data_IF_848203224904
#
_entry.id   IF_848203224904
#
_cell.length_a   1.000
_cell.length_b   1.000
_cell.length_c   1.000
_cell.angle_alpha   90.00
_cell.angle_beta   90.00
_cell.angle_gamma   90.00
#
_symmetry.space_group_name_H-M   'P 1'
#
loop_
_entity.id
_entity.type
_entity.pdbx_description
1 polymer ?
#
# COMPACT_ATOMS: atom_id res chain seq x y z
N UNK A 1 -18.56 -5.17 11.33
CA UNK A 1 -17.58 -5.13 10.56
C UNK A 1 -17.29 -7.22 10.71
N UNK A 2 -17.99 -7.36 9.52
CA UNK A 2 -17.13 -9.19 9.68
C UNK A 2 -15.51 -8.99 9.24
N UNK A 3 -14.90 -9.99 10.01
CA UNK A 3 -13.49 -10.24 9.71
C UNK A 3 -13.04 -10.23 7.89
N UNK A 4 -14.14 -10.63 7.00
CA UNK A 4 -14.14 -10.71 5.76
C UNK A 4 -14.24 -9.22 5.51
N UNK A 5 -14.54 -8.58 5.85
CA UNK A 5 -14.67 -7.45 5.50
C UNK A 5 -13.69 -6.43 5.63
N UNK A 6 -13.04 -6.52 6.77
CA UNK A 6 -11.77 -6.22 7.88
C UNK A 6 -10.64 -6.42 7.04
N UNK A 7 -10.79 -7.58 6.14
CA UNK A 7 -9.63 -8.23 5.61
C UNK A 7 -9.22 -7.20 4.28
N UNK A 8 -10.51 -6.46 3.51
CA UNK A 8 -10.60 -5.99 2.46
C UNK A 8 -10.13 -4.66 2.86
N UNK A 9 -10.19 -3.93 3.96
CA UNK A 9 -9.66 -2.54 4.35
C UNK A 9 -7.88 -2.88 4.44
N UNK A 10 -6.91 -2.26 4.17
CA UNK A 10 -5.71 -1.40 4.09
C UNK A 10 -5.22 -1.22 5.20
N UNK A 11 -6.29 -0.16 5.79
CA UNK A 11 -5.41 0.01 6.82
C UNK A 11 -6.72 0.21 7.97
N UNK A 12 -6.46 -0.35 9.28
CA UNK A 12 -7.22 0.07 10.88
C UNK A 12 -7.13 0.84 11.24
N UNK A 13 -8.47 1.67 11.85
CA UNK A 13 -8.16 2.63 12.65
C UNK A 13 -8.98 1.73 14.15
N UNK A 14 -8.06 2.28 14.92
CA UNK A 14 -8.76 2.08 16.51
C UNK A 14 -9.20 3.30 17.23
N UNK A 15 -10.23 3.67 17.59
CA UNK A 15 -10.31 5.06 18.29
C UNK A 15 -10.03 4.43 19.59
N UNK A 16 -9.36 5.41 20.48
CA UNK A 16 -9.14 5.03 22.15
C UNK A 16 -9.99 5.22 22.75
N UNK A 17 -10.75 4.03 23.55
CA UNK A 17 -12.05 4.05 24.43
C UNK A 17 -11.72 3.92 25.92
N UNK A 18 -12.32 3.62 27.04
CA UNK A 18 -12.27 3.71 28.63
C UNK A 18 -12.29 1.74 28.55
N UNK A 19 -11.56 1.43 29.07
CA UNK A 19 -11.56 -0.48 29.54
C UNK A 19 -13.36 -0.25 29.87
N UNK A 20 -13.58 0.65 30.27
CA UNK A 20 -15.17 0.13 31.14
C UNK A 20 -16.39 0.48 30.18
N UNK A 21 -16.21 0.78 28.74
CA UNK A 21 -17.05 1.24 27.81
C UNK A 21 -16.32 1.34 26.40
N UNK A 22 -15.99 0.31 26.02
CA UNK A 22 -15.07 0.33 24.78
C UNK A 22 -16.15 1.16 23.36
N UNK A 23 -16.99 0.44 23.62
CA UNK A 23 -18.15 0.87 22.40
C UNK A 23 -17.98 2.73 22.47
N UNK A 24 -18.30 2.93 21.28
CA UNK A 24 -19.00 4.18 21.04
C UNK A 24 -19.87 4.35 19.90
N UNK A 25 -20.85 5.39 20.13
CA UNK A 25 -22.09 5.31 18.91
C UNK A 25 -21.17 5.69 17.48
N UNK A 26 -22.05 5.06 16.78
CA UNK A 26 -21.53 5.14 15.12
C UNK A 26 -21.27 6.71 14.91
N UNK A 27 -22.31 7.67 15.12
CA UNK A 27 -21.74 9.22 14.34
C UNK A 27 -21.12 9.92 15.83
N UNK A 28 -20.84 9.02 16.96
CA UNK A 28 -19.59 9.62 17.73
C UNK A 28 -18.12 9.32 17.22
N UNK A 29 -17.84 7.98 16.33
CA UNK A 29 -16.87 7.52 15.61
C UNK A 29 -16.40 8.32 14.52
N UNK A 30 -17.60 8.29 13.77
CA UNK A 30 -17.84 9.03 12.38
C UNK A 30 -16.93 10.55 12.75
N UNK A 31 -17.57 11.51 13.49
CA UNK A 31 -17.40 12.80 14.13
C UNK A 31 -16.07 13.05 14.28
N UNK A 32 -15.19 11.69 15.12
CA UNK A 32 -14.23 11.76 15.52
C UNK A 32 -12.99 11.72 14.38
N UNK A 33 -13.25 10.98 13.36
CA UNK A 33 -12.89 10.38 12.33
C UNK A 33 -12.60 11.62 11.42
N UNK A 34 -13.61 12.05 11.01
CA UNK A 34 -13.97 13.14 10.29
C UNK A 34 -12.89 14.41 10.86
N UNK A 35 -12.96 15.02 12.15
CA UNK A 35 -12.49 15.49 12.97
C UNK A 35 -10.57 15.45 12.51
N UNK A 36 -10.59 14.22 12.86
CA UNK A 36 -8.58 14.08 12.85
C UNK A 36 -8.02 14.48 11.23
N UNK A 37 -8.81 13.91 10.76
CA UNK A 37 -8.93 13.94 9.31
C UNK A 37 -8.60 15.92 8.43
N UNK A 38 -9.68 16.49 9.15
CA UNK A 38 -9.83 18.18 8.85
C UNK A 38 -8.80 18.27 9.65
N UNK A 39 -8.00 18.59 10.85
CA UNK A 39 -7.59 19.21 11.77
C UNK A 39 -5.93 18.55 11.25
N UNK A 40 -5.45 17.34 10.84
CA UNK A 40 -4.25 17.02 9.93
C UNK A 40 -4.20 18.01 8.97
N UNK A 41 -5.20 18.30 7.88
CA UNK A 41 -4.61 19.31 6.70
C UNK A 41 -4.13 20.72 7.55
N UNK A 42 -4.89 21.30 8.35
CA UNK A 42 -4.24 22.43 9.01
C UNK A 42 -3.01 22.13 9.69
N UNK A 43 -2.92 20.68 10.49
CA UNK A 43 -1.21 20.67 11.21
C UNK A 43 -0.52 20.43 10.33
N UNK A 44 -0.29 19.87 9.16
CA UNK A 44 0.77 19.60 8.26
C UNK A 44 1.19 20.28 7.22
N UNK A 45 2.53 20.99 7.81
CA UNK A 45 3.00 21.83 6.16
C UNK A 45 3.80 20.71 5.27
N UNK A 46 3.60 19.53 5.90
CA UNK A 46 5.16 18.83 4.54
C UNK A 46 4.47 17.66 3.66
N UNK A 47 3.97 18.27 2.77
CA UNK A 47 3.12 17.73 1.67
C UNK A 47 4.00 16.55 0.82
N UNK A 48 4.09 15.15 1.04
CA UNK A 48 4.63 14.38 1.00
C UNK A 48 3.54 13.98 0.23
N UNK A 49 3.03 14.22 -1.03
CA UNK A 49 1.81 13.76 -1.77
C UNK A 49 2.03 12.41 -2.05
N UNK A 50 0.79 11.26 -0.83
CA UNK A 50 0.78 10.17 -1.61
C UNK A 50 0.46 10.07 -3.20
N UNK A 51 1.27 8.78 -3.28
CA UNK A 51 0.27 8.15 -4.67
C UNK A 51 -1.17 8.09 -4.92
N UNK A 52 -1.87 7.78 -5.81
CA UNK A 52 -2.75 7.50 -6.14
C UNK A 52 -3.56 5.92 -5.87
N UNK A 53 -4.50 5.06 -5.63
CA UNK A 53 -4.47 3.88 -5.69
C UNK A 53 -4.06 3.04 -6.93
N UNK A 54 -4.17 3.80 -8.10
CA UNK A 54 -4.47 3.09 -9.03
C UNK A 54 -2.26 3.09 -9.07
N UNK A 55 -1.85 4.35 -9.03
CA UNK A 55 -0.03 4.12 -8.99
C UNK A 55 0.23 2.69 -7.80
N UNK A 56 0.20 2.57 -7.07
CA UNK A 56 0.08 1.70 -6.29
C UNK A 56 -0.22 0.03 -6.75
N UNK A 57 -1.24 0.25 -7.43
CA UNK A 57 -1.43 -1.00 -7.73
C UNK A 57 -0.46 -1.72 -9.10
N UNK A 58 -0.43 -0.66 -10.09
CA UNK A 58 0.68 -0.55 -11.31
C UNK A 58 2.16 -1.03 -10.43
N UNK A 59 2.25 -0.43 -9.55
CA UNK A 59 3.51 -1.17 -9.12
C UNK A 59 3.60 -2.27 -8.09
N UNK A 60 2.32 -2.44 -7.63
CA UNK A 60 1.97 -3.93 -7.28
C UNK A 60 2.59 -5.02 -8.23
N UNK A 61 1.30 -4.74 -9.33
CA UNK A 61 1.45 -5.72 -10.89
C UNK A 61 2.85 -5.79 -11.17
N UNK A 62 3.93 -4.73 -11.35
CA UNK A 62 5.09 -4.58 -11.47
C UNK A 62 5.72 -5.43 -11.06
N UNK A 63 5.67 -5.54 -9.80
CA UNK A 63 6.97 -5.96 -8.76
C UNK A 63 6.45 -7.72 -8.87
N UNK A 64 5.13 -8.12 -8.55
CA UNK A 64 4.55 -9.30 -8.96
C UNK A 64 5.16 -10.10 -10.27
N UNK A 65 4.69 -9.64 -11.33
CA UNK A 65 5.37 -9.82 -12.79
C UNK A 65 7.43 -10.21 -12.55
N UNK A 66 7.65 -9.44 -11.91
CA UNK A 66 9.11 -9.57 -11.69
C UNK A 66 9.63 -10.51 -11.28
N UNK A 67 9.15 -10.98 -9.55
CA UNK A 67 9.06 -11.98 -8.86
C UNK A 67 8.65 -13.10 -10.04
N UNK A 68 7.69 -13.13 -10.99
CA UNK A 68 7.29 -14.05 -11.67
C UNK A 68 8.41 -14.83 -12.29
N UNK A 69 8.46 -13.83 -13.00
CA UNK A 69 9.68 -13.94 -14.14
C UNK A 69 11.09 -14.44 -13.90
N UNK A 70 11.26 -13.94 -13.14
CA UNK A 70 12.65 -14.81 -12.46
C UNK A 70 12.44 -16.23 -10.74
N UNK A 71 11.29 -16.59 -11.12
CA UNK A 71 10.86 -17.69 -10.68
C UNK A 71 11.03 -17.65 -9.20
N UNK A 72 10.20 -16.87 -8.04
CA UNK A 72 10.89 -16.81 -7.23
C UNK A 72 9.94 -17.61 -6.50
N UNK A 73 8.31 -17.46 -7.23
CA UNK A 73 7.05 -18.19 -6.47
C UNK A 73 7.35 -19.44 -6.55
N UNK A 74 7.05 -20.20 -5.29
CA UNK A 74 7.31 -21.69 -5.67
C UNK A 74 5.62 -22.44 -5.49
N UNK A 75 5.50 -23.81 -5.96
CA UNK A 75 3.88 -24.19 -5.98
C UNK A 75 3.29 -24.63 -4.44
N UNK A 76 4.06 -24.79 -3.28
CA UNK A 76 4.19 -24.66 -2.29
C UNK A 76 4.02 -24.04 -0.95
N UNK A 77 4.17 -22.83 -1.13
CA UNK A 77 3.72 -21.48 -0.93
C UNK A 77 2.25 -21.28 -0.78
N UNK A 78 1.98 -21.23 0.83
CA UNK A 78 0.66 -20.60 0.98
C UNK A 78 0.48 -18.89 1.35
N UNK A 79 1.02 -18.33 1.22
CA UNK A 79 1.18 -17.03 1.67
C UNK A 79 0.70 -16.45 -0.18
N UNK A 80 -0.34 -15.61 0.31
CA UNK A 80 -0.89 -14.80 -0.80
C UNK A 80 0.00 -13.19 -0.65
N UNK A 81 0.99 -13.46 -1.94
CA UNK A 81 1.78 -12.41 -2.01
C UNK A 81 1.38 -11.20 -2.49
N UNK A 82 0.03 -11.12 -3.52
CA UNK A 82 -0.96 -10.33 -3.96
C UNK A 82 -1.32 -8.94 -2.96
N UNK A 83 -1.89 -10.21 -1.63
CA UNK A 83 -2.61 -9.36 -0.07
C UNK A 83 -1.34 -8.90 0.47
N UNK A 84 -0.08 -9.45 0.16
CA UNK A 84 0.97 -8.67 1.63
C UNK A 84 1.36 -7.95 0.93
N UNK A 85 1.66 -7.61 -0.24
CA UNK A 85 1.97 -6.53 -0.87
C UNK A 85 1.10 -5.14 -1.59
N UNK A 86 0.08 -5.29 -1.64
CA UNK A 86 -1.14 -4.63 -1.36
C UNK A 86 -1.45 -3.61 0.03
N UNK A 87 -1.02 -4.82 1.21
CA UNK A 87 -0.96 -4.25 2.58
C UNK A 87 0.22 -3.84 2.80
N UNK A 88 1.27 -3.58 2.25
CA UNK A 88 2.71 -2.98 2.34
C UNK A 88 2.58 -1.72 1.82
N UNK A 89 2.50 -1.66 0.27
CA UNK A 89 2.15 -0.58 0.03
C UNK A 89 1.31 0.52 0.39
N UNK A 90 0.41 0.34 0.85
CA UNK A 90 -0.70 1.41 1.15
C UNK A 90 -0.04 1.70 2.78
N UNK A 91 0.19 0.69 3.54
CA UNK A 91 1.08 1.44 5.06
C UNK A 91 1.77 1.81 5.04
N UNK A 92 3.30 1.50 3.78
CA UNK A 92 4.06 3.11 3.59
C UNK A 92 4.05 3.78 3.06
N UNK A 93 2.70 4.17 2.53
CA UNK A 93 1.88 5.43 2.38
C UNK A 93 3.14 5.62 0.79
N UNK A 94 3.99 5.36 0.05
CA UNK A 94 4.79 5.80 -0.40
C UNK A 94 4.62 7.10 -1.52
N UNK A 95 6.04 8.21 -1.61
CA UNK A 95 5.62 9.34 -2.67
C UNK A 95 6.16 8.92 -3.48
N UNK A 96 6.17 9.38 -4.93
CA UNK A 96 6.57 9.11 -6.19
C UNK A 96 7.89 8.64 -6.58
N UNK A 97 9.19 9.77 -5.41
CA UNK A 97 10.14 9.34 -5.61
C UNK A 97 10.50 7.70 -5.09
N UNK A 98 9.44 7.39 -3.93
CA UNK A 98 10.12 5.95 -3.67
C UNK A 98 9.43 4.75 -4.47
N UNK A 99 8.35 5.17 -5.59
CA UNK A 99 7.73 4.45 -6.22
C UNK A 99 8.57 4.38 -7.55
N UNK A 100 9.45 5.47 -7.72
CA UNK A 100 11.08 5.48 -8.82
C UNK A 100 11.94 4.48 -8.28
N UNK A 101 12.14 4.72 -7.10
CA UNK A 101 13.61 3.91 -6.41
C UNK A 101 12.62 2.30 -6.78
N UNK A 102 11.59 1.71 -6.39
CA UNK A 102 11.27 0.65 -6.30
C UNK A 102 11.21 -0.03 -7.91
N UNK A 103 11.09 0.64 -8.59
CA UNK A 103 11.43 0.44 -9.77
C UNK A 103 12.09 0.24 -10.17
N UNK A 104 13.26 1.10 -9.93
CA UNK A 104 14.94 1.00 -10.16
C UNK A 104 15.44 -0.61 -9.40
N UNK A 105 15.23 -0.91 -8.33
CA UNK A 105 15.42 -1.94 -7.91
C UNK A 105 14.95 -3.54 -8.31
N UNK A 106 13.37 -3.39 -8.64
CA UNK A 106 13.23 -4.40 -9.39
C UNK A 106 13.69 -4.82 -10.52
N UNK A 107 13.58 -3.87 -11.57
CA UNK A 107 14.00 -3.92 -12.83
C UNK A 107 15.67 -4.45 -12.62
N UNK A 108 16.19 -3.86 -11.63
CA UNK A 108 17.94 -4.41 -11.16
C UNK A 108 17.68 -5.53 -11.25
N UNK A 109 16.78 -6.25 -10.59
CA UNK A 109 16.36 -7.85 -9.86
C UNK A 109 16.39 -8.41 -11.15
N UNK A 110 15.85 -7.77 -11.77
CA UNK A 110 14.80 -8.64 -12.89
C UNK A 110 16.56 -8.99 -14.14
N UNK A 111 17.20 -7.92 -14.02
CA UNK A 111 18.68 -7.80 -15.24
C UNK A 111 19.37 -8.71 -14.32
N UNK A 112 19.32 -8.97 -13.51
CA UNK A 112 20.48 -9.82 -12.45
C UNK A 112 20.01 -11.55 -12.64
N UNK A 113 19.15 -12.06 -12.45
CA UNK A 113 18.46 -13.00 -12.90
C UNK A 113 18.36 -12.96 -14.41
N UNK A 114 17.60 -12.66 -15.53
CA UNK A 114 17.81 -12.73 -16.60
C UNK A 114 18.64 -12.18 -17.77
N UNK A 115 19.67 -11.10 -17.32
CA UNK A 115 20.18 -11.00 -18.24
C UNK A 115 19.81 -9.70 -19.11
N UNK A 116 18.25 -9.38 -19.23
CA UNK A 116 17.86 -8.12 -19.75
C UNK A 116 16.85 -7.53 -18.54
N UNK A 117 16.93 -6.05 -18.65
CA UNK A 117 15.82 -5.46 -18.16
C UNK A 117 14.40 -5.64 -18.41
N UNK A 118 13.03 -5.31 -17.58
CA UNK A 118 12.08 -5.74 -18.24
C UNK A 118 11.46 -4.19 -18.22
N UNK A 119 12.30 -3.34 -18.36
CA UNK A 119 11.74 -1.89 -18.61
C UNK A 119 10.77 -1.03 -17.72
N UNK A 120 10.05 -0.16 -18.34
CA UNK A 120 9.19 0.70 -17.90
C UNK A 120 8.44 1.20 -19.13
N UNK A 121 7.16 1.03 -18.82
CA UNK A 121 5.99 1.80 -19.66
C UNK A 121 6.49 3.25 -19.41
N UNK A 122 6.14 4.07 -20.66
CA UNK A 122 6.78 5.34 -20.22
C UNK A 122 5.37 5.96 -20.16
N UNK A 123 4.40 5.72 -19.95
CA UNK A 123 2.74 6.25 -19.69
C UNK A 123 3.04 6.88 -18.33
N UNK A 124 3.78 7.01 -17.45
CA UNK A 124 3.56 7.16 -15.62
C UNK A 124 4.16 8.42 -15.63
N UNK A 125 4.66 9.27 -16.20
CA UNK A 125 5.24 10.12 -16.39
C UNK A 125 5.01 12.02 -15.87
N UNK A 126 3.76 11.83 -16.23
CA UNK A 126 2.79 13.09 -15.62
C UNK A 126 2.40 12.36 -14.45
#
# INVERSE_FOLDING_TARGET
MTDEEADLCPLRCQIPTGRSMPSINLAQAVAIAAWEVFSYSSKNTRKNKAMGGKQLADMKDYMIDVLRSIGFFQDFESTNWESFLTKMLHQLNPPKSMLYRFRQMFNRIHVLFTGTGKGYDKHDHD
#
